data_IF_821698519674
#
_entry.id   IF_821698519674
#
_cell.length_a   1.000
_cell.length_b   1.000
_cell.length_c   1.000
_cell.angle_alpha   90.00
_cell.angle_beta   90.00
_cell.angle_gamma   90.00
#
_symmetry.space_group_name_H-M   'P 1'
#
loop_
_entity.id
_entity.type
_entity.pdbx_description
1 polymer ?
#
# COMPACT_ATOMS: atom_id res chain seq x y z
N UNK A 1 -2.35 12.56 -15.11
CA UNK A 1 -2.31 10.82 -14.32
C UNK A 1 -1.02 10.01 -14.51
N UNK A 2 0.12 9.97 -13.80
CA UNK A 2 1.27 9.10 -14.26
C UNK A 2 0.92 7.58 -14.24
N UNK A 3 1.07 6.84 -15.38
CA UNK A 3 0.88 5.28 -15.33
C UNK A 3 1.01 4.52 -14.03
N UNK A 4 2.04 5.12 -12.80
CA UNK A 4 2.57 4.95 -11.83
C UNK A 4 0.91 4.94 -10.96
N UNK A 5 -0.08 5.78 -10.68
CA UNK A 5 -0.92 6.15 -10.36
C UNK A 5 -2.33 4.93 -10.69
N UNK A 6 -2.30 4.65 -11.58
CA UNK A 6 -3.24 3.66 -12.52
C UNK A 6 -2.58 2.05 -12.07
N UNK A 7 -1.44 2.30 -12.19
CA UNK A 7 -1.03 0.33 -11.93
C UNK A 7 -0.97 0.51 -9.96
N UNK A 8 -0.95 1.76 -9.03
CA UNK A 8 -1.32 1.59 -7.91
C UNK A 8 -3.03 0.84 -7.40
N UNK A 9 -3.39 2.16 -7.86
CA UNK A 9 -4.89 2.21 -8.74
C UNK A 9 -5.47 0.70 -8.76
N UNK A 10 -5.18 -0.11 -9.70
CA UNK A 10 -5.71 -1.73 -9.95
C UNK A 10 -4.98 -2.34 -9.36
N UNK A 11 -3.87 -2.50 -8.41
CA UNK A 11 -3.60 -3.15 -7.54
C UNK A 11 -4.02 -3.26 -6.22
N UNK A 12 -4.51 -1.81 -5.75
CA UNK A 12 -5.67 -1.49 -4.64
C UNK A 12 -6.51 -2.48 -4.58
N UNK A 13 -7.31 -2.14 -6.05
CA UNK A 13 -8.56 -2.68 -6.15
C UNK A 13 -8.65 -4.12 -6.10
N UNK A 14 -7.37 -5.04 -6.97
CA UNK A 14 -7.20 -6.06 -7.09
C UNK A 14 -7.05 -6.86 -5.35
N UNK A 15 -6.25 -6.12 -4.87
CA UNK A 15 -6.11 -6.59 -3.03
C UNK A 15 -7.18 -6.64 -2.40
N UNK A 16 -8.32 -5.71 -2.78
CA UNK A 16 -9.62 -5.42 -2.12
C UNK A 16 -10.80 -6.51 -2.31
N UNK A 17 -10.57 -6.99 -3.89
CA UNK A 17 -11.40 -8.18 -4.29
C UNK A 17 -10.93 -9.22 -3.78
N UNK A 18 -9.43 -9.52 -3.88
CA UNK A 18 -9.02 -11.01 -2.89
C UNK A 18 -9.00 -11.24 -1.62
N UNK A 19 -9.68 -9.93 -0.78
CA UNK A 19 -9.92 -10.27 0.74
C UNK A 19 -9.13 -11.14 1.30
N UNK A 20 -7.12 -10.46 1.25
CA UNK A 20 -6.72 -11.16 1.91
C UNK A 20 -6.08 -10.40 2.38
N UNK A 21 -6.05 -10.14 3.87
CA UNK A 21 -6.03 -8.83 4.55
C UNK A 21 -4.29 -9.15 4.79
N UNK A 22 -3.25 -9.77 4.82
CA UNK A 22 -2.17 -10.11 5.48
C UNK A 22 -1.39 -9.63 3.89
N UNK A 23 -2.26 -9.97 2.60
CA UNK A 23 -1.30 -9.31 1.65
C UNK A 23 -1.23 -7.75 1.26
N UNK A 24 -2.33 -6.85 1.89
CA UNK A 24 -2.37 -5.45 2.32
C UNK A 24 -1.02 -5.40 3.08
N UNK A 25 -0.96 -5.55 4.56
CA UNK A 25 0.44 -5.35 5.13
C UNK A 25 1.70 -5.21 4.18
N UNK A 26 1.88 -6.46 3.55
CA UNK A 26 3.03 -7.12 2.89
C UNK A 26 3.26 -5.54 1.83
N UNK A 27 2.34 -5.14 0.84
CA UNK A 27 2.27 -4.42 -0.08
C UNK A 27 2.76 -3.06 0.24
N UNK A 28 1.80 -2.87 1.68
CA UNK A 28 1.70 -1.93 2.17
C UNK A 28 3.14 -1.36 2.95
N UNK A 29 3.90 -2.43 3.27
CA UNK A 29 5.14 -1.94 4.02
C UNK A 29 6.66 -1.99 2.89
N UNK A 30 5.99 -3.28 1.96
CA UNK A 30 7.24 -3.42 0.71
C UNK A 30 7.08 -1.67 0.11
N UNK A 31 5.68 -0.66 -0.05
CA UNK A 31 5.72 0.49 -0.39
C UNK A 31 6.81 1.40 0.17
N UNK A 32 6.75 1.37 1.57
CA UNK A 32 7.65 1.77 2.54
C UNK A 32 9.46 1.56 2.01
N UNK A 33 9.28 0.64 2.45
CA UNK A 33 10.53 -0.19 2.12
C UNK A 33 11.12 0.65 0.59
N UNK A 34 10.36 0.42 -0.36
CA UNK A 34 10.57 0.82 -1.47
C UNK A 34 11.05 2.44 -1.54
N UNK A 35 9.70 3.00 -0.99
CA UNK A 35 10.33 4.38 -0.61
C UNK A 35 11.62 5.18 0.03
N UNK A 36 12.34 4.39 0.66
CA UNK A 36 13.71 4.56 1.48
C UNK A 36 14.73 5.09 0.30
N UNK A 37 15.28 4.06 -0.49
CA UNK A 37 15.83 4.29 -1.22
C UNK A 37 15.34 5.30 -2.56
N UNK A 38 14.17 5.74 -2.41
CA UNK A 38 13.49 6.80 -3.27
C UNK A 38 13.99 8.10 -3.01
N UNK A 39 13.89 7.99 -1.64
CA UNK A 39 13.89 9.61 -0.99
C UNK A 39 15.81 9.77 -0.57
N UNK A 40 16.27 8.43 -0.65
CA UNK A 40 18.24 8.76 -0.99
C UNK A 40 18.47 9.38 -2.37
N UNK A 41 17.53 8.59 -3.04
CA UNK A 41 17.94 8.95 -4.14
C UNK A 41 17.18 10.51 -5.04
N UNK A 42 17.00 11.02 -3.78
CA UNK A 42 16.50 12.75 -4.36
C UNK A 42 15.04 12.21 -5.19
N UNK A 43 14.29 11.76 -5.73
CA UNK A 43 13.34 11.24 -6.14
C UNK A 43 12.03 11.35 -5.32
N UNK A 44 11.89 12.35 -4.93
CA UNK A 44 10.79 13.15 -3.94
C UNK A 44 9.37 12.73 -4.49
N UNK A 45 9.08 13.03 -5.52
CA UNK A 45 7.73 12.85 -6.41
C UNK A 45 7.31 11.70 -6.39
N UNK A 46 8.41 10.53 -6.48
CA UNK A 46 7.66 9.36 -6.56
C UNK A 46 7.70 8.45 -5.09
N UNK A 47 8.64 9.10 -4.24
CA UNK A 47 9.35 8.15 -3.17
C UNK A 47 7.55 8.96 -2.23
N UNK A 48 7.13 10.19 -2.25
CA UNK A 48 6.02 10.61 -1.67
C UNK A 48 4.69 10.05 -1.96
N UNK A 49 4.47 9.85 -3.12
CA UNK A 49 3.41 8.89 -3.82
C UNK A 49 3.30 7.76 -3.48
N UNK A 50 4.71 7.09 -3.36
CA UNK A 50 4.70 5.45 -2.82
C UNK A 50 4.29 5.42 -1.11
N UNK A 51 4.43 6.86 -0.18
CA UNK A 51 4.28 6.63 1.16
C UNK A 51 2.95 6.71 1.11
N UNK A 52 2.36 7.81 0.59
CA UNK A 52 0.59 7.71 0.47
C UNK A 52 0.09 6.26 0.11
N UNK A 53 0.76 5.81 -0.81
CA UNK A 53 0.39 4.13 -1.58
C UNK A 53 0.37 2.99 -0.28
N UNK A 54 1.45 3.37 0.38
CA UNK A 54 1.90 2.38 1.56
C UNK A 54 0.94 2.84 2.58
N UNK A 55 0.71 4.29 2.83
CA UNK A 55 -0.79 4.85 4.01
C UNK A 55 -1.83 4.02 3.92
N UNK A 56 -2.20 3.93 2.31
CA UNK A 56 -3.83 3.79 2.14
C UNK A 56 -3.66 2.44 2.45
N UNK A 57 -2.89 1.29 1.89
CA UNK A 57 -2.84 -0.26 2.14
C UNK A 57 -2.72 -0.68 3.34
N UNK A 58 -2.24 -0.26 4.47
CA UNK A 58 -1.53 -0.37 5.86
C UNK A 58 -3.02 0.00 6.72
N UNK A 59 -3.33 1.67 5.99
CA UNK A 59 -4.61 2.27 6.98
C UNK A 59 -5.63 0.81 6.53
N UNK A 60 -6.06 0.64 5.33
CA UNK A 60 -7.26 -0.15 4.93
C UNK A 60 -7.11 -1.71 5.62
N UNK A 61 -5.87 -2.35 5.76
CA UNK A 61 -5.27 -3.52 6.58
C UNK A 61 -6.02 -3.07 8.16
N UNK A 62 -5.38 -1.63 9.04
CA UNK A 62 -6.04 -1.69 10.40
C UNK A 62 -7.49 -1.50 9.96
N UNK A 63 -8.24 -0.71 9.25
CA UNK A 63 -9.83 -0.81 9.19
C UNK A 63 -10.21 -2.28 9.31
N UNK A 64 -9.76 -2.68 8.38
CA UNK A 64 -10.40 -4.45 8.10
C UNK A 64 -9.78 -5.16 9.46
N UNK A 65 -8.74 -5.35 10.14
CA UNK A 65 -8.25 -5.58 11.07
C UNK A 65 -9.41 -5.32 12.57
N UNK A 66 -9.73 -4.05 12.70
CA UNK A 66 -10.77 -3.56 13.68
C UNK A 66 -12.21 -3.93 13.80
N UNK A 67 -12.21 -3.94 11.99
CA UNK A 67 -13.85 -4.36 11.68
C UNK A 67 -14.11 -6.07 11.63
N UNK A 68 -13.06 -6.38 11.38
CA UNK A 68 -12.75 -7.94 11.49
C UNK A 68 -11.68 -8.26 12.16
N UNK A 69 -12.02 -8.51 13.42
CA UNK A 69 -10.37 -9.09 13.55
C UNK A 69 -10.70 -11.17 13.31
N UNK A 70 -11.43 -11.59 12.89
CA UNK A 70 -11.41 -13.07 12.74
C UNK A 70 -10.99 -13.50 11.42
N UNK A 71 -10.70 -12.30 10.70
CA UNK A 71 -9.68 -12.45 9.38
C UNK A 71 -8.40 -12.51 9.17
N UNK A 72 -8.19 -11.86 10.66
CA UNK A 72 -6.80 -11.61 10.54
C UNK A 72 -5.67 -12.65 11.26
N UNK A 73 -6.44 -13.78 11.60
CA UNK A 73 -5.83 -14.81 12.20
C UNK A 73 -4.83 -15.29 11.53
#
# INVERSE_FOLDING_TARGET
MKIQNVGFLLIFVLLLILRRPKLLLIVGLVSWILAIPLFVSWTFFTAERLTWYGAAFIGTFLVISILKPDTVK
#
